data_IF_009618621349
#
_entry.id   IF_009618621349
#
_cell.length_a   1.000
_cell.length_b   1.000
_cell.length_c   1.000
_cell.angle_alpha   90.00
_cell.angle_beta   90.00
_cell.angle_gamma   90.00
#
_symmetry.space_group_name_H-M   'P 1'
#
loop_
_entity.id
_entity.type
_entity.pdbx_description
1 polymer ?
#
# COMPACT_ATOMS: atom_id res chain seq x y z
N UNK A 1 -8.54 -5.40 -7.26
CA UNK A 1 -8.56 -6.58 -6.42
C UNK A 1 -9.25 -6.72 -5.73
N UNK A 2 -10.51 -7.07 -5.18
CA UNK A 2 -11.01 -6.85 -4.16
C UNK A 2 -10.34 -8.64 -3.63
N UNK A 3 -9.75 -9.03 -2.40
CA UNK A 3 -9.73 -10.09 -1.72
C UNK A 3 -10.57 -10.54 -0.80
N UNK A 4 -10.86 -11.59 -1.89
CA UNK A 4 -12.08 -12.49 -1.89
C UNK A 4 -11.80 -13.49 -0.29
N UNK A 5 -10.74 -13.24 -0.24
CA UNK A 5 -10.19 -14.98 0.94
C UNK A 5 -8.96 -14.44 1.56
N UNK A 6 -9.28 -14.75 2.84
CA UNK A 6 -7.97 -14.51 3.89
C UNK A 6 -6.55 -14.37 3.77
N UNK A 7 -5.98 -13.91 4.19
CA UNK A 7 -4.25 -13.41 3.54
C UNK A 7 -3.87 -14.85 3.55
N UNK A 8 -3.53 -15.27 2.75
CA UNK A 8 -2.47 -16.26 2.54
C UNK A 8 -2.97 -18.33 2.44
N UNK A 9 -4.52 -18.30 2.14
CA UNK A 9 -4.88 -18.89 1.70
C UNK A 9 -5.19 -19.19 -0.28
N UNK A 10 -3.94 -19.89 -0.92
CA UNK A 10 -4.31 -19.79 -2.50
C UNK A 10 -5.37 -21.13 -2.91
N UNK A 11 -6.36 -20.14 -3.85
CA UNK A 11 -6.88 -20.93 -4.41
C UNK A 11 -6.29 -21.73 -5.64
N UNK A 12 -6.10 -22.80 -5.52
CA UNK A 12 -5.63 -24.05 -6.38
C UNK A 12 -4.18 -24.11 -6.12
N UNK A 13 -3.64 -24.58 -7.07
CA UNK A 13 -2.23 -25.60 -7.15
C UNK A 13 -1.55 -24.53 -8.18
N UNK A 14 -2.02 -23.24 -8.93
CA UNK A 14 -0.97 -22.26 -9.61
C UNK A 14 -0.39 -20.96 -8.57
N UNK A 15 -0.98 -21.28 -7.28
CA UNK A 15 -0.93 -19.75 -6.78
C UNK A 15 0.20 -20.55 -5.10
N UNK A 16 1.00 -19.94 -5.08
CA UNK A 16 2.37 -20.30 -4.13
C UNK A 16 1.96 -19.43 -3.19
N UNK A 17 1.07 -19.27 -2.15
CA UNK A 17 1.15 -18.16 -0.64
C UNK A 17 2.24 -18.39 0.05
N UNK A 18 2.95 -17.27 0.48
CA UNK A 18 4.32 -16.78 0.96
C UNK A 18 3.90 -16.04 1.95
N UNK A 19 3.92 -16.15 3.16
CA UNK A 19 3.84 -14.73 4.53
C UNK A 19 5.37 -14.55 4.76
N UNK A 20 5.46 -13.00 4.57
CA UNK A 20 6.35 -12.90 4.65
C UNK A 20 6.11 -10.77 4.73
N UNK A 21 7.36 -10.63 5.41
CA UNK A 21 7.98 -9.40 4.65
C UNK A 21 7.97 -8.65 3.57
N UNK A 22 7.20 -7.59 3.24
CA UNK A 22 7.23 -7.02 1.88
C UNK A 22 8.78 -6.14 1.58
N UNK A 23 9.20 -5.93 2.99
CA UNK A 23 9.94 -5.43 2.33
C UNK A 23 11.62 -5.88 3.14
N UNK A 24 11.58 -7.10 2.59
CA UNK A 24 12.52 -8.21 2.96
C UNK A 24 12.07 -9.62 2.07
N UNK A 25 11.21 -9.18 0.72
CA UNK A 25 10.71 -10.29 0.02
C UNK A 25 11.42 -11.42 -0.16
N UNK A 26 12.66 -10.79 -0.55
CA UNK A 26 13.60 -11.69 -1.16
C UNK A 26 14.45 -12.74 -0.63
N UNK A 27 14.64 -12.22 1.35
CA UNK A 27 14.99 -13.22 1.74
C UNK A 27 13.52 -14.40 2.56
N UNK A 28 12.62 -13.73 2.60
CA UNK A 28 11.31 -14.39 2.76
C UNK A 28 10.95 -15.66 1.42
N UNK A 29 11.38 -15.01 0.81
CA UNK A 29 11.21 -16.31 -0.75
C UNK A 29 11.90 -17.32 -0.65
N UNK A 30 13.17 -16.83 -0.15
CA UNK A 30 14.38 -17.86 -0.18
C UNK A 30 14.22 -18.91 1.32
N UNK A 31 13.54 -17.98 2.26
CA UNK A 31 13.19 -19.02 3.19
C UNK A 31 12.27 -19.94 3.37
N UNK A 32 11.34 -19.75 2.56
CA UNK A 32 10.58 -20.41 1.71
C UNK A 32 10.70 -21.48 0.62
N UNK A 33 12.18 -21.47 0.45
CA UNK A 33 12.73 -21.99 -0.85
C UNK A 33 11.54 -22.39 -2.36
N UNK A 34 11.77 -20.52 -2.29
CA UNK A 34 10.65 -20.00 -3.82
C UNK A 34 11.73 -20.03 -4.54
N UNK A 35 11.63 -19.13 -6.24
CA UNK A 35 12.38 -18.52 -6.94
C UNK A 35 12.50 -17.10 -6.26
N UNK A 36 13.37 -16.20 -6.61
CA UNK A 36 13.92 -14.90 -6.13
C UNK A 36 14.06 -13.90 -7.94
N UNK A 37 13.53 -14.40 -8.42
CA UNK A 37 13.65 -13.88 -9.71
C UNK A 37 12.47 -13.82 -10.30
N UNK A 38 11.87 -12.85 -11.16
CA UNK A 38 10.24 -12.92 -11.40
C UNK A 38 9.93 -12.30 -12.85
N UNK A 39 9.31 -12.20 -13.62
CA UNK A 39 8.80 -11.75 -14.98
C UNK A 39 8.49 -9.92 -14.75
N UNK A 40 7.65 -9.69 -13.22
CA UNK A 40 6.97 -9.12 -13.09
C UNK A 40 6.59 -9.03 -11.77
N UNK A 41 6.32 -7.78 -10.95
CA UNK A 41 6.18 -7.57 -9.46
C UNK A 41 4.97 -7.34 -9.47
N UNK A 42 3.54 -7.31 -8.76
CA UNK A 42 2.43 -6.74 -8.92
C UNK A 42 2.05 -6.31 -7.02
N UNK A 43 2.40 -5.14 -7.03
CA UNK A 43 1.96 -4.49 -5.39
C UNK A 43 0.87 -3.42 -5.79
N UNK A 44 -0.20 -3.61 -4.13
CA UNK A 44 -1.27 -2.81 -4.77
C UNK A 44 -1.81 -2.26 -2.92
N UNK A 45 -1.66 -0.94 -3.06
CA UNK A 45 -1.89 -0.42 -1.93
C UNK A 45 -1.31 -1.01 -0.99
N UNK A 46 0.20 -1.23 -1.03
CA UNK A 46 0.78 -1.77 0.34
C UNK A 46 1.67 -0.91 0.81
N UNK A 47 2.17 -0.03 -0.29
CA UNK A 47 3.28 0.73 -0.31
C UNK A 47 3.19 2.02 0.84
N UNK A 48 1.84 2.56 1.11
CA UNK A 48 1.25 3.53 1.93
C UNK A 48 1.23 2.46 3.97
N UNK A 49 1.46 1.43 3.57
CA UNK A 49 1.11 0.42 4.91
C UNK A 49 2.56 -0.10 5.41
N UNK A 50 3.80 0.42 4.92
CA UNK A 50 4.97 -0.11 5.50
C UNK A 50 5.68 0.46 6.51
N UNK A 51 5.20 1.79 6.75
CA UNK A 51 6.02 2.13 7.85
C UNK A 51 6.97 3.22 8.11
N UNK A 52 6.77 4.20 7.26
CA UNK A 52 7.75 4.94 6.99
C UNK A 52 8.92 5.30 6.07
N UNK A 53 9.55 6.31 5.73
CA UNK A 53 10.52 6.91 4.45
C UNK A 53 11.18 5.48 4.35
N UNK A 54 11.71 5.05 5.38
CA UNK A 54 12.68 4.14 5.28
C UNK A 54 12.46 2.57 4.76
N UNK A 55 11.47 1.96 5.40
CA UNK A 55 10.59 1.33 4.77
C UNK A 55 10.28 1.00 3.41
N UNK A 56 9.88 2.14 2.81
CA UNK A 56 8.96 2.48 1.45
C UNK A 56 10.69 1.76 0.56
N UNK A 57 11.49 2.74 1.03
CA UNK A 57 12.84 2.60 0.26
C UNK A 57 13.33 1.39 0.41
N UNK A 58 13.08 -0.04 1.13
CA UNK A 58 13.46 -1.20 1.04
C UNK A 58 12.28 -1.85 0.66
N UNK A 59 11.05 -1.75 0.48
CA UNK A 59 10.02 -2.36 -0.30
C UNK A 59 10.67 -1.81 -1.77
N UNK A 60 10.79 -0.51 -2.14
CA UNK A 60 11.22 -0.49 -3.58
C UNK A 60 12.43 -0.90 -4.33
N UNK A 61 13.10 -1.09 -3.23
CA UNK A 61 14.50 -2.47 -3.59
C UNK A 61 14.33 -3.34 -3.97
N UNK A 62 13.65 -4.04 -3.09
CA UNK A 62 13.43 -5.76 -3.18
C UNK A 62 12.08 -5.38 -4.37
N UNK A 63 10.89 -4.71 -4.73
CA UNK A 63 10.33 -4.59 -5.80
C UNK A 63 11.37 -4.74 -7.23
N UNK A 64 12.24 -3.90 -7.46
CA UNK A 64 13.39 -3.58 -8.71
C UNK A 64 14.10 -4.96 -8.61
N UNK A 65 14.38 -5.26 -7.56
CA UNK A 65 15.43 -6.56 -7.40
C UNK A 65 14.90 -7.92 -8.05
N UNK A 66 13.25 -7.80 -7.55
CA UNK A 66 12.94 -9.28 -7.71
C UNK A 66 12.26 -9.29 -9.05
N UNK A 67 12.11 -8.10 -10.54
CA UNK A 67 11.36 -8.20 -11.24
C UNK A 67 12.16 -6.94 -12.44
N UNK A 68 12.29 -7.19 -13.95
CA UNK A 68 12.38 -6.08 -14.58
C UNK A 68 11.57 -5.41 -14.77
N UNK A 69 10.35 -5.60 -14.21
CA UNK A 69 8.83 -5.21 -14.75
C UNK A 69 8.40 -5.03 -13.08
N UNK A 70 6.81 -3.90 -13.23
CA UNK A 70 6.85 -3.90 -11.93
C UNK A 70 5.17 -2.99 -12.34
N UNK A 71 4.24 -3.43 -11.35
CA UNK A 71 2.93 -3.01 -11.49
C UNK A 71 2.84 -2.08 -9.85
N UNK A 72 2.81 -1.08 -9.25
CA UNK A 72 2.81 -0.50 -7.70
C UNK A 72 1.92 0.79 -8.27
N UNK A 73 0.31 0.22 -7.32
CA UNK A 73 -0.39 1.07 -7.31
C UNK A 73 -0.19 1.40 -5.70
N UNK A 74 -0.67 2.86 -5.33
CA UNK A 74 -0.97 3.23 -4.12
C UNK A 74 -2.06 4.45 -4.29
N UNK A 75 -2.92 4.81 -3.02
CA UNK A 75 -3.91 5.82 -3.05
C UNK A 75 -3.20 7.36 -3.36
N UNK A 76 -3.49 8.30 -4.40
CA UNK A 76 -2.84 9.74 -3.83
C UNK A 76 -3.34 10.05 -3.04
N UNK A 77 -2.67 10.87 -1.87
CA UNK A 77 -2.40 11.40 -1.07
C UNK A 77 -3.47 13.48 -1.23
N UNK A 78 -3.19 13.82 -2.43
CA UNK A 78 -4.60 14.74 -2.90
C UNK A 78 -5.78 14.73 -3.29
N UNK A 79 -6.20 13.16 -3.51
CA UNK A 79 -7.22 13.35 -3.98
C UNK A 79 -7.95 13.48 -2.64
N UNK A 80 -9.26 13.88 -3.01
CA UNK A 80 -10.22 14.94 -1.60
C UNK A 80 -10.57 13.79 -0.39
N UNK A 81 -10.92 12.52 -1.21
CA UNK A 81 -11.18 11.56 0.06
C UNK A 81 -10.80 10.16 0.42
N UNK A 82 -10.13 10.70 1.82
CA UNK A 82 -9.15 9.40 2.21
C UNK A 82 -10.00 8.10 2.42
N UNK A 83 -8.86 6.99 1.47
CA UNK A 83 -9.28 5.92 0.96
C UNK A 83 -9.50 4.95 2.10
N UNK A 84 -9.16 5.18 2.83
CA UNK A 84 -9.07 4.24 4.06
C UNK A 84 -10.80 4.27 5.31
N UNK A 85 -11.09 5.88 5.63
CA UNK A 85 -12.13 5.98 6.23
C UNK A 85 -13.24 7.00 5.61
N UNK A 86 -13.29 6.76 3.76
CA UNK A 86 -14.18 7.60 3.20
C UNK A 86 -14.44 8.63 3.36
N UNK A 87 -13.21 9.16 4.38
CA UNK A 87 -13.72 11.37 5.04
C UNK A 87 -12.61 12.08 4.42
N UNK A 88 -13.71 12.65 3.17
CA UNK A 88 -13.59 13.99 2.87
C UNK A 88 -12.19 14.49 3.65
N UNK A 89 -11.32 14.29 3.11
CA UNK A 89 -10.03 15.71 3.81
C UNK A 89 -9.10 15.15 5.06
N UNK A 90 -9.70 13.95 5.36
CA UNK A 90 -9.41 13.35 6.57
C UNK A 90 -7.40 13.60 6.59
N UNK A 91 -6.99 13.35 5.69
CA UNK A 91 -5.36 12.75 5.81
C UNK A 91 -4.65 13.86 5.73
N UNK A 92 -5.57 15.29 5.58
CA UNK A 92 -4.98 16.51 5.77
C UNK A 92 -5.16 17.45 7.29
N UNK A 93 -5.59 16.43 8.10
CA UNK A 93 -6.24 16.78 9.60
C UNK A 93 -5.17 16.48 10.72
N UNK A 94 -5.19 17.16 11.62
CA UNK A 94 -3.98 16.92 13.07
C UNK A 94 -4.20 15.36 12.99
N UNK A 95 -2.93 14.62 13.67
CA UNK A 95 -3.63 13.62 14.03
C UNK A 95 -4.41 13.52 15.18
N UNK A 96 -4.93 13.96 16.24
CA UNK A 96 -5.66 13.82 17.15
C UNK A 96 -7.18 14.01 16.71
N UNK A 97 -7.22 14.97 15.50
CA UNK A 97 -9.24 14.65 14.59
C UNK A 97 -8.46 13.79 13.72
N UNK A 98 -7.35 13.27 13.14
CA UNK A 98 -8.04 11.86 12.86
C UNK A 98 -8.14 10.66 13.66
N UNK A 99 -7.87 10.58 14.97
CA UNK A 99 -8.74 9.81 15.34
C UNK A 99 -9.27 9.51 15.92
N UNK A 100 -10.02 10.87 16.00
CA UNK A 100 -11.57 10.67 16.48
C UNK A 100 -12.55 10.79 15.61
N UNK A 101 -12.15 10.82 13.96
CA UNK A 101 -12.79 10.51 13.10
C UNK A 101 -12.79 8.67 12.62
N UNK A 102 -11.53 8.53 13.14
CA UNK A 102 -11.20 7.06 12.57
C UNK A 102 -12.02 6.05 14.00
N UNK A 103 -11.89 6.57 14.81
CA UNK A 103 -12.79 5.96 15.83
C UNK A 103 -14.66 6.05 15.85
N UNK A 104 -14.94 7.18 15.35
CA UNK A 104 -16.23 7.69 15.75
C UNK A 104 -17.25 7.25 14.18
N UNK A 105 -16.22 7.50 12.92
CA UNK A 105 -17.05 7.77 11.17
C UNK A 105 -17.01 6.25 11.46
N UNK A 106 -18.62 6.46 10.45
CA UNK A 106 -19.20 4.69 10.26
C UNK A 106 -18.72 4.16 9.20
N UNK A 107 -18.22 4.79 8.11
CA UNK A 107 -17.63 4.23 6.93
C UNK A 107 -16.33 4.14 6.94
N UNK A 108 -16.01 2.69 7.52
CA UNK A 108 -14.59 2.13 7.48
C UNK A 108 -14.64 1.02 7.22
N UNK A 109 -14.06 0.55 6.24
CA UNK A 109 -13.35 -0.92 6.09
C UNK A 109 -13.21 -1.53 7.41
N UNK A 110 -12.59 -1.24 8.45
CA UNK A 110 -12.18 -2.16 9.58
C UNK A 110 -12.41 -1.37 10.91
N UNK A 111 -12.98 -1.47 11.47
CA UNK A 111 -13.67 -0.54 12.66
C UNK A 111 -12.55 -0.58 13.95
N UNK A 112 -12.03 0.09 14.68
CA UNK A 112 -11.21 -0.06 16.14
C UNK A 112 -11.83 -0.40 16.78
N UNK A 113 -11.34 -1.38 17.88
CA UNK A 113 -12.28 -1.66 19.22
C UNK A 113 -11.78 -0.58 20.11
N UNK A 114 -10.75 0.36 20.17
CA UNK A 114 -10.61 0.64 21.24
C UNK A 114 -9.46 2.06 20.39
N UNK A 115 -9.25 3.23 21.14
CA UNK A 115 -8.85 4.57 21.40
C UNK A 115 -7.18 4.46 20.83
N UNK A 116 -6.53 3.36 20.74
CA UNK A 116 -5.34 2.91 20.68
C UNK A 116 -5.53 1.79 19.47
N UNK A 117 -6.10 1.65 18.98
CA UNK A 117 -5.86 0.73 18.28
C UNK A 117 -6.73 1.77 16.42
N UNK A 118 -7.96 2.62 17.09
CA UNK A 118 -7.74 3.91 15.95
C UNK A 118 -6.86 4.62 15.78
N UNK A 119 -5.56 5.35 16.92
CA UNK A 119 -4.43 6.06 16.69
C UNK A 119 -3.27 5.20 16.26
N UNK A 120 -3.06 3.57 16.50
CA UNK A 120 -2.35 3.21 15.63
C UNK A 120 -2.67 2.68 14.00
N UNK A 121 -3.78 2.77 13.50
CA UNK A 121 -4.04 2.77 12.38
C UNK A 121 -3.77 3.84 11.75
N UNK A 122 -4.40 5.25 11.86
CA UNK A 122 -4.15 6.54 11.26
C UNK A 122 -2.63 6.79 11.60
N UNK A 123 -1.98 6.18 12.65
CA UNK A 123 0.13 6.38 12.31
C UNK A 123 0.28 5.72 11.79
N UNK A 124 0.06 4.42 11.24
CA UNK A 124 0.98 3.76 10.55
C UNK A 124 0.37 3.66 8.82
N UNK A 125 -0.69 4.67 8.56
CA UNK A 125 -1.10 4.73 7.38
C UNK A 125 -0.68 5.99 6.49
N UNK A 126 0.23 5.87 5.76
CA UNK A 126 0.53 7.49 5.17
C UNK A 126 0.51 6.92 3.16
N UNK A 127 0.13 8.01 3.10
CA UNK A 127 -0.77 7.88 1.41
C UNK A 127 0.38 8.89 0.74
N UNK A 128 0.50 8.72 -0.57
CA UNK A 128 1.89 9.34 -0.91
C UNK A 128 1.48 9.98 -1.99
N UNK A 129 2.47 11.36 -2.37
CA UNK A 129 2.42 12.12 -3.50
C UNK A 129 2.97 11.32 -4.73
N UNK A 130 2.82 12.21 -5.99
CA UNK A 130 3.52 12.22 -7.05
C UNK A 130 5.12 12.14 -7.15
N UNK A 131 5.56 13.02 -5.88
CA UNK A 131 7.44 13.15 -5.58
C UNK A 131 7.97 12.18 -4.70
N UNK A 132 7.03 11.75 -4.29
CA UNK A 132 7.98 10.41 -3.33
C UNK A 132 7.24 9.32 -4.38
N UNK A 133 6.47 9.00 -5.13
CA UNK A 133 6.37 8.17 -6.01
C UNK A 133 7.26 7.85 -7.15
N UNK A 134 7.67 9.22 -7.84
CA UNK A 134 9.17 9.32 -8.21
C UNK A 134 10.86 8.88 -7.75
N UNK A 135 10.03 9.27 -6.49
CA UNK A 135 12.05 9.39 -5.65
C UNK A 135 11.93 7.69 -5.02
N UNK A 136 10.96 6.98 -4.93
CA UNK A 136 10.90 5.18 -4.71
C UNK A 136 11.32 4.66 -6.24
N UNK A 137 10.71 5.05 -7.51
CA UNK A 137 10.61 4.33 -9.04
C UNK A 137 11.08 5.18 -9.78
N UNK A 138 12.34 5.91 -9.76
CA UNK A 138 12.74 6.98 -10.23
C UNK A 138 12.67 6.61 -11.92
N UNK A 139 13.05 5.14 -12.15
CA UNK A 139 12.77 5.21 -13.54
C UNK A 139 11.55 4.04 -14.32
N UNK A 140 10.38 4.67 -13.51
CA UNK A 140 8.81 4.38 -13.76
C UNK A 140 8.17 5.35 -14.34
N UNK A 141 7.44 5.04 -15.10
CA UNK A 141 6.44 5.83 -15.62
C UNK A 141 5.41 6.03 -14.53
N UNK A 142 5.19 7.07 -14.62
CA UNK A 142 4.00 7.13 -13.09
C UNK A 142 2.51 8.07 -13.83
N UNK A 143 1.50 6.74 -13.30
CA UNK A 143 0.24 7.05 -14.21
C UNK A 143 -0.65 7.27 -13.35
N UNK A 144 -1.92 8.11 -13.78
CA UNK A 144 -2.87 8.34 -12.57
C UNK A 144 -4.32 7.70 -12.72
N UNK A 145 -4.74 6.95 -12.24
CA UNK A 145 -6.06 6.59 -12.32
C UNK A 145 -6.77 7.84 -11.63
N UNK A 146 -7.97 8.03 -12.46
CA UNK A 146 -8.75 9.35 -12.59
C UNK A 146 -10.40 8.65 -12.47
N UNK A 147 -11.13 9.63 -11.11
CA UNK A 147 -12.70 9.42 -11.00
C UNK A 147 -13.12 10.91 -10.88
N UNK A 148 -13.74 10.93 -12.07
CA UNK A 148 -14.74 12.18 -11.95
C UNK A 148 -13.26 13.28 -12.66
N UNK A 149 -12.57 13.16 -13.70
CA UNK A 149 -11.42 14.16 -13.47
C UNK A 149 -10.36 14.52 -12.67
N UNK A 150 -10.63 14.04 -11.63
CA UNK A 150 -9.01 13.89 -10.44
C UNK A 150 -8.76 12.42 -10.15
N UNK A 151 -7.67 12.63 -10.05
CA UNK A 151 -6.36 11.84 -9.11
C UNK A 151 -6.81 10.99 -8.74
N UNK A 152 -7.66 9.50 -7.86
CA UNK A 152 -7.48 8.87 -6.89
C UNK A 152 -6.25 7.63 -6.57
N UNK A 153 -5.69 7.53 -7.43
CA UNK A 153 -4.79 6.50 -7.44
C UNK A 153 -3.71 6.85 -8.17
N UNK A 154 -2.31 6.60 -7.31
CA UNK A 154 -0.84 6.85 -8.54
C UNK A 154 -0.20 5.06 -8.75
N UNK A 155 0.36 5.25 -10.14
CA UNK A 155 0.34 3.96 -10.52
C UNK A 155 2.11 4.05 -10.76
N UNK A 156 2.92 3.60 -10.34
CA UNK A 156 4.48 3.29 -11.02
C UNK A 156 4.20 2.01 -11.87
N UNK A 157 4.68 2.03 -13.09
CA UNK A 157 4.54 0.95 -13.71
C UNK A 157 5.86 1.24 -14.91
N UNK A 158 6.50 -0.06 -14.65
CA UNK A 158 7.66 -0.02 -15.54
C UNK A 158 7.63 -1.40 -16.53
#
# INVERSE_FOLDING_TARGET
>A
MLNLFEPGEPDGDSILAIKGDGCNATAALAAAGAGTHFDIVFSNSLIEHVGGHARRCELASEIDGLAPRHWVQTPYRYFPVEPHWLFPGMQFMPVAARVQVANHWPLVHTRPNTIDEARDAVLWTELLSIAEMQDYFPTSTILKERVLGMAKSLIAVR
#
